data_IF_643096905721
#
_entry.id   IF_643096905721
#
_cell.length_a   1.000
_cell.length_b   1.000
_cell.length_c   1.000
_cell.angle_alpha   90.00
_cell.angle_beta   90.00
_cell.angle_gamma   90.00
#
_symmetry.space_group_name_H-M   'P 1'
#
loop_
_entity.id
_entity.type
_entity.pdbx_description
1 polymer ?
#
# COMPACT_ATOMS: atom_id res chain seq x y z
N UNK A 1 3.52 -29.52 44.80
CA UNK A 1 3.61 -29.72 43.09
C UNK A 1 3.20 -28.90 42.62
N UNK A 2 3.87 -27.74 42.22
CA UNK A 2 3.56 -26.45 41.57
C UNK A 2 3.76 -26.97 39.99
N UNK A 3 2.81 -26.87 38.85
CA UNK A 3 3.41 -26.77 37.32
C UNK A 3 3.05 -25.34 36.98
N UNK A 4 4.69 -25.20 36.83
CA UNK A 4 5.19 -23.93 35.75
C UNK A 4 4.53 -23.96 34.16
N UNK A 5 3.74 -23.14 33.99
CA UNK A 5 3.06 -22.81 32.65
C UNK A 5 3.99 -22.38 32.03
N UNK A 6 5.28 -23.19 31.46
CA UNK A 6 6.08 -21.93 30.15
C UNK A 6 4.94 -22.05 28.77
N UNK A 7 4.75 -20.73 28.95
CA UNK A 7 4.27 -19.93 27.80
C UNK A 7 5.15 -20.33 26.35
N UNK A 8 5.45 -21.62 25.35
CA UNK A 8 6.24 -21.15 24.53
C UNK A 8 5.63 -19.80 23.39
N UNK A 9 6.33 -18.97 24.01
CA UNK A 9 6.09 -17.92 22.57
C UNK A 9 6.81 -18.48 21.83
N UNK A 10 6.34 -19.30 20.28
CA UNK A 10 6.30 -19.16 19.63
C UNK A 10 6.81 -17.74 18.51
N UNK A 11 8.02 -17.64 18.64
CA UNK A 11 8.43 -16.63 18.30
C UNK A 11 8.27 -16.57 16.20
N UNK A 12 7.11 -15.95 15.78
CA UNK A 12 6.75 -15.56 14.35
C UNK A 12 7.42 -14.30 14.39
N UNK A 13 9.01 -13.60 14.63
CA UNK A 13 9.66 -12.87 14.13
C UNK A 13 9.35 -12.85 12.50
N UNK A 14 8.38 -11.80 12.23
CA UNK A 14 8.16 -11.46 10.63
C UNK A 14 9.32 -10.31 10.43
N UNK A 15 10.59 -10.67 9.84
CA UNK A 15 11.42 -9.71 9.55
C UNK A 15 11.01 -8.68 8.68
N UNK A 16 10.63 -7.69 9.08
CA UNK A 16 10.21 -6.01 8.14
C UNK A 16 11.20 -5.84 8.32
N UNK A 17 12.03 -5.73 6.78
CA UNK A 17 13.46 -5.29 6.47
C UNK A 17 13.25 -3.67 6.36
N UNK A 18 12.25 -2.69 6.30
CA UNK A 18 12.20 -1.21 6.10
C UNK A 18 11.03 -1.12 6.71
N UNK A 19 11.09 -0.19 7.06
CA UNK A 19 9.80 0.93 8.55
C UNK A 19 9.61 2.15 7.54
N UNK A 20 8.59 2.42 6.92
CA UNK A 20 8.55 4.06 6.77
C UNK A 20 7.65 4.42 7.76
N UNK A 21 8.42 5.69 8.31
CA UNK A 21 7.76 6.70 9.30
C UNK A 21 8.13 8.06 8.95
N UNK A 22 6.71 9.04 9.49
CA UNK A 22 6.69 10.19 8.99
C UNK A 22 6.72 10.99 10.46
N UNK A 23 8.10 11.95 10.57
CA UNK A 23 8.92 12.43 11.37
C UNK A 23 8.23 14.15 11.26
N UNK A 24 7.71 14.60 12.61
CA UNK A 24 7.73 16.23 12.11
C UNK A 24 8.54 16.93 13.58
N UNK A 25 9.49 16.37 13.80
CA UNK A 25 10.27 17.10 14.98
C UNK A 25 11.66 16.98 13.94
N UNK A 26 12.37 17.89 15.00
CA UNK A 26 14.14 18.10 14.42
C UNK A 26 14.55 16.40 13.92
N UNK A 27 15.60 16.49 13.56
CA UNK A 27 16.67 15.31 12.97
C UNK A 27 16.82 15.25 14.47
N UNK A 28 17.72 15.71 15.33
CA UNK A 28 18.40 15.87 16.29
C UNK A 28 17.19 14.82 17.27
N UNK A 29 16.31 15.11 17.47
CA UNK A 29 15.22 14.20 18.28
C UNK A 29 14.88 13.26 17.64
N UNK A 30 15.15 12.65 16.45
CA UNK A 30 14.77 11.43 15.80
C UNK A 30 16.01 10.87 16.01
N UNK A 31 17.34 11.23 16.27
CA UNK A 31 18.90 10.93 16.62
C UNK A 31 18.77 10.20 17.84
N UNK A 32 18.07 10.74 18.67
CA UNK A 32 18.22 10.86 20.23
C UNK A 32 16.94 9.57 20.63
N UNK A 33 15.60 9.37 19.52
CA UNK A 33 14.87 8.06 19.79
C UNK A 33 15.67 7.05 19.33
N UNK A 34 16.04 7.39 17.95
CA UNK A 34 17.15 5.65 17.77
C UNK A 34 18.17 5.19 18.57
N UNK A 35 18.59 6.28 18.74
CA UNK A 35 19.81 6.16 20.11
C UNK A 35 19.02 5.26 21.46
N UNK A 36 17.80 5.62 21.36
CA UNK A 36 17.25 5.19 22.79
C UNK A 36 16.75 4.02 22.18
N UNK A 37 16.13 3.28 21.32
CA UNK A 37 14.96 2.32 20.79
C UNK A 37 16.58 1.03 20.57
N UNK A 38 17.81 1.36 20.01
CA UNK A 38 19.05 0.99 19.63
C UNK A 38 19.13 0.44 21.07
N UNK A 39 18.64 0.69 22.13
CA UNK A 39 19.34 0.20 23.71
C UNK A 39 18.23 -0.93 24.15
N UNK A 40 17.30 -0.93 23.11
CA UNK A 40 16.16 -2.05 23.67
C UNK A 40 16.57 -3.34 23.30
N UNK A 41 17.41 -3.79 22.50
CA UNK A 41 17.71 -5.11 22.34
C UNK A 41 19.20 -5.23 21.80
N UNK A 42 20.06 -5.94 22.06
CA UNK A 42 21.39 -6.15 21.74
C UNK A 42 21.76 -6.29 20.19
N UNK A 43 20.55 -7.49 19.86
CA UNK A 43 20.93 -8.22 18.22
C UNK A 43 20.52 -7.38 16.92
N UNK A 44 19.39 -6.11 17.53
CA UNK A 44 18.41 -5.18 16.85
C UNK A 44 19.22 -3.91 16.70
N UNK A 45 19.44 -3.40 15.46
CA UNK A 45 20.01 -2.16 15.60
C UNK A 45 19.06 -1.70 14.08
N UNK A 46 18.48 -0.52 14.47
CA UNK A 46 17.89 0.72 13.77
C UNK A 46 18.80 1.76 13.06
N UNK A 47 18.39 1.71 12.26
CA UNK A 47 19.31 3.10 11.04
C UNK A 47 17.91 3.50 10.28
N UNK A 48 18.58 4.77 10.02
CA UNK A 48 17.59 5.75 9.63
C UNK A 48 18.29 6.39 8.01
N UNK A 49 17.13 6.76 7.17
CA UNK A 49 17.77 7.18 6.02
C UNK A 49 16.33 8.36 5.78
N UNK A 50 17.01 9.54 5.96
CA UNK A 50 15.79 11.05 5.13
C UNK A 50 15.87 10.17 4.10
N UNK A 51 14.75 9.55 3.43
CA UNK A 51 14.11 8.99 2.31
C UNK A 51 14.16 10.68 1.32
N UNK A 52 14.77 11.38 0.85
CA UNK A 52 14.93 12.17 -0.33
C UNK A 52 13.37 11.60 -0.73
N UNK A 53 12.42 12.47 -1.78
CA UNK A 53 11.85 11.54 -2.06
C UNK A 53 12.02 10.95 -2.99
N UNK A 54 12.37 9.65 -3.50
CA UNK A 54 12.84 8.66 -4.59
C UNK A 54 12.09 9.01 -5.68
N UNK A 55 11.84 9.60 -5.96
CA UNK A 55 11.16 10.14 -7.58
C UNK A 55 12.51 9.15 -8.37
N UNK A 56 11.90 8.65 -9.33
CA UNK A 56 12.81 7.89 -10.28
C UNK A 56 13.10 8.78 -11.66
N UNK A 57 14.26 9.00 -11.59
CA UNK A 57 14.79 9.94 -12.69
C UNK A 57 14.14 10.29 -13.66
N UNK A 58 14.13 11.02 -14.42
CA UNK A 58 13.06 10.52 -15.83
C UNK A 58 14.02 9.55 -17.02
N UNK A 59 15.83 9.95 -17.03
CA UNK A 59 16.82 9.38 -17.59
C UNK A 59 17.05 8.04 -17.60
N UNK A 60 16.23 7.24 -16.47
CA UNK A 60 16.20 5.98 -15.95
C UNK A 60 15.33 4.79 -17.27
N UNK A 61 15.84 3.66 -17.48
CA UNK A 61 15.50 2.91 -17.98
C UNK A 61 14.11 2.02 -17.83
N UNK A 62 12.98 2.76 -17.33
CA UNK A 62 11.95 2.22 -17.10
C UNK A 62 10.50 2.81 -18.42
N UNK A 63 9.76 2.20 -18.60
CA UNK A 63 8.82 2.41 -19.39
C UNK A 63 7.75 3.70 -18.73
N UNK A 64 8.02 4.31 -19.95
CA UNK A 64 7.07 5.55 -19.75
C UNK A 64 5.18 5.39 -18.88
N UNK A 65 5.10 4.55 -19.04
CA UNK A 65 3.62 4.34 -18.02
C UNK A 65 4.46 4.95 -16.28
N UNK A 66 5.73 4.49 -16.00
CA UNK A 66 5.97 4.49 -14.95
C UNK A 66 5.81 5.76 -14.22
N UNK A 67 6.67 6.70 -15.57
CA UNK A 67 6.92 8.04 -15.08
C UNK A 67 5.42 9.13 -14.51
N UNK A 68 4.57 8.46 -15.80
CA UNK A 68 3.41 9.20 -15.99
C UNK A 68 2.68 8.86 -14.45
N UNK A 69 2.42 7.65 -14.04
CA UNK A 69 2.30 6.83 -12.60
C UNK A 69 2.63 7.76 -11.73
N UNK A 70 3.72 8.05 -11.39
CA UNK A 70 4.99 8.86 -10.47
C UNK A 70 4.29 10.06 -10.17
N UNK A 71 3.43 11.04 -11.38
CA UNK A 71 3.08 12.34 -11.28
C UNK A 71 1.25 12.32 -10.22
N UNK A 72 0.76 10.90 -11.03
CA UNK A 72 -0.41 10.48 -10.94
C UNK A 72 -0.52 10.09 -9.81
N UNK A 73 0.11 9.75 -8.64
CA UNK A 73 0.16 8.99 -7.82
C UNK A 73 1.08 10.02 -6.45
N UNK A 74 1.44 10.94 -6.76
CA UNK A 74 2.02 12.35 -6.22
C UNK A 74 1.09 13.07 -5.68
N UNK A 75 0.45 13.53 -6.86
CA UNK A 75 -0.76 13.94 -7.15
C UNK A 75 -2.09 13.69 -6.24
N UNK A 76 -2.64 12.24 -6.27
CA UNK A 76 -3.56 11.48 -5.67
C UNK A 76 -3.31 11.55 -4.28
N UNK A 77 -1.95 11.65 -3.51
CA UNK A 77 -1.25 11.07 -2.73
C UNK A 77 -1.64 12.68 -1.12
N UNK A 78 -0.87 13.52 -2.50
CA UNK A 78 -1.27 15.24 -1.79
C UNK A 78 -2.63 15.60 -1.45
N UNK A 79 -3.26 15.12 -2.52
CA UNK A 79 -5.28 15.42 -2.65
C UNK A 79 -5.42 14.71 -1.56
N UNK A 80 -5.07 13.10 -1.10
CA UNK A 80 -5.54 12.46 0.06
C UNK A 80 -5.24 12.81 1.29
N UNK A 81 -4.07 13.43 1.46
CA UNK A 81 -3.26 13.71 2.55
C UNK A 81 -3.16 14.47 2.99
N UNK A 82 -3.46 15.75 2.13
CA UNK A 82 -3.64 17.32 2.95
C UNK A 82 -4.72 17.44 3.62
N UNK A 83 -4.38 17.83 4.85
CA UNK A 83 -5.90 18.30 5.65
C UNK A 83 -6.49 19.72 5.46
N UNK A 84 -5.79 20.58 4.46
CA UNK A 84 -6.14 21.59 3.99
C UNK A 84 -6.24 21.89 3.07
N UNK A 85 -7.01 22.99 2.13
CA UNK A 85 -6.70 23.09 0.84
C UNK A 85 -5.43 23.89 0.16
N UNK A 86 -4.86 24.26 1.19
CA UNK A 86 -3.72 25.60 1.11
C UNK A 86 -2.46 24.17 1.34
N UNK A 87 -2.37 23.26 2.30
CA UNK A 87 -1.75 22.49 2.43
C UNK A 87 -1.53 21.70 1.17
N UNK A 88 -2.81 21.36 0.34
CA UNK A 88 -2.91 20.74 -0.91
C UNK A 88 -1.79 21.65 -2.08
N UNK A 89 -2.16 22.86 -1.87
CA UNK A 89 -1.82 24.04 -2.79
C UNK A 89 0.16 23.90 -2.92
N UNK A 90 0.83 23.62 -1.19
CA UNK A 90 1.64 23.33 -1.54
C UNK A 90 2.44 22.27 -2.03
N UNK A 91 1.71 21.43 -1.72
CA UNK A 91 2.46 19.78 -1.96
C UNK A 91 2.18 19.91 -3.75
N UNK A 92 1.24 20.52 -4.01
CA UNK A 92 1.15 20.64 -5.69
C UNK A 92 2.50 21.48 -6.24
N UNK A 93 2.39 22.93 -5.77
CA UNK A 93 3.73 23.41 -6.05
C UNK A 93 4.90 22.81 -6.08
N UNK A 94 5.21 22.02 -4.48
CA UNK A 94 6.72 21.10 -4.57
C UNK A 94 7.26 19.88 -5.18
N UNK A 95 5.91 19.33 -5.82
CA UNK A 95 5.62 18.36 -6.97
C UNK A 95 6.43 18.75 -8.03
N UNK A 96 5.55 20.05 -8.38
CA UNK A 96 5.88 20.84 -9.71
C UNK A 96 7.07 21.32 -10.05
N UNK A 97 7.75 21.75 -8.67
CA UNK A 97 9.28 21.64 -8.61
C UNK A 97 10.57 20.93 -8.52
N UNK A 98 9.72 19.69 -7.87
CA UNK A 98 10.58 18.72 -7.76
C UNK A 98 11.02 17.81 -9.21
N UNK A 99 10.00 17.96 -9.94
CA UNK A 99 9.85 16.70 -11.44
C UNK A 99 10.95 17.16 -12.34
N UNK A 100 11.16 18.78 -12.51
CA UNK A 100 12.20 19.38 -13.36
C UNK A 100 13.52 18.72 -12.65
N UNK A 101 13.64 18.83 -10.98
CA UNK A 101 14.58 18.47 -11.07
C UNK A 101 15.19 17.34 -11.24
N UNK A 102 14.72 16.22 -11.48
CA UNK A 102 14.64 14.81 -12.07
C UNK A 102 14.81 14.37 -13.39
N UNK A 103 14.97 15.50 -13.97
CA UNK A 103 15.13 15.50 -15.65
C UNK A 103 13.37 15.19 -16.59
N UNK A 104 12.13 15.57 -15.69
CA UNK A 104 11.34 15.02 -16.40
C UNK A 104 10.57 16.10 -17.39
N UNK A 105 10.11 16.44 -18.51
CA UNK A 105 9.78 17.30 -19.32
C UNK A 105 8.94 17.65 -19.05
N UNK A 106 8.90 19.47 -18.79
CA UNK A 106 7.70 20.16 -18.53
C UNK A 106 6.36 20.25 -19.49
N UNK A 107 6.31 19.65 -20.43
CA UNK A 107 5.18 19.44 -21.52
C UNK A 107 4.41 17.68 -20.90
N UNK A 108 5.22 17.12 -20.33
CA UNK A 108 4.78 16.31 -19.72
C UNK A 108 4.08 16.20 -18.27
N UNK A 109 4.22 17.38 -17.40
CA UNK A 109 4.18 17.76 -16.34
C UNK A 109 2.96 18.36 -16.05
N UNK A 110 3.34 19.22 -17.39
CA UNK A 110 1.85 20.19 -17.94
C UNK A 110 0.64 19.62 -17.82
N UNK A 111 0.87 18.45 -19.01
CA UNK A 111 -0.02 17.92 -19.47
C UNK A 111 -0.95 16.37 -18.35
N UNK A 112 0.50 16.09 -17.52
CA UNK A 112 -0.34 15.28 -16.30
C UNK A 112 -0.76 16.21 -15.26
N UNK A 113 -0.71 17.44 -14.91
CA UNK A 113 -1.20 18.07 -13.92
C UNK A 113 -2.60 18.61 -14.45
N UNK A 114 -2.61 19.18 -15.74
CA UNK A 114 -4.00 19.07 -16.67
C UNK A 114 -5.13 18.55 -16.53
N UNK A 115 -4.75 17.01 -16.96
CA UNK A 115 -5.31 15.58 -16.89
C UNK A 115 -5.81 15.45 -15.13
N UNK A 116 -4.81 15.74 -14.75
CA UNK A 116 -5.24 15.15 -13.26
C UNK A 116 -6.36 16.43 -12.43
N UNK A 117 -6.19 17.53 -12.56
CA UNK A 117 -6.53 18.74 -12.20
C UNK A 117 -7.76 19.23 -12.70
N UNK A 118 -8.13 18.85 -14.12
CA UNK A 118 -8.97 19.35 -14.94
C UNK A 118 -10.66 18.75 -14.55
N UNK A 119 -10.96 18.03 -13.31
CA UNK A 119 -11.63 17.90 -12.65
C UNK A 119 -12.37 19.56 -11.41
N UNK A 120 -10.82 19.74 -11.08
CA UNK A 120 -11.10 21.02 -10.50
C UNK A 120 -10.61 22.35 -10.59
N UNK A 121 -10.43 22.58 -12.20
CA UNK A 121 -10.21 23.73 -12.52
C UNK A 121 -11.94 24.20 -13.13
N UNK A 122 -12.74 25.21 -12.54
CA UNK A 122 -13.80 25.94 -13.32
C UNK A 122 -13.29 26.18 -14.46
N UNK A 123 -14.35 26.09 -15.61
CA UNK A 123 -13.82 26.67 -16.77
C UNK A 123 -13.42 28.21 -16.86
N UNK A 124 -13.14 28.86 -15.96
CA UNK A 124 -13.08 30.23 -16.05
C UNK A 124 -11.28 30.50 -16.45
N UNK A 125 -10.93 31.38 -17.62
CA UNK A 125 -10.26 31.36 -18.27
C UNK A 125 -9.07 32.46 -17.73
N UNK A 126 -8.91 32.73 -16.61
CA UNK A 126 -7.79 33.41 -15.82
C UNK A 126 -7.43 32.95 -14.90
N UNK A 127 -6.38 31.88 -15.27
CA UNK A 127 -5.08 31.17 -14.02
C UNK A 127 -5.88 30.11 -13.79
N UNK A 128 -5.33 28.82 -13.79
CA UNK A 128 -6.00 27.62 -12.82
C UNK A 128 -5.45 27.80 -11.30
N UNK A 129 -5.75 28.94 -11.15
CA UNK A 129 -5.83 29.09 -9.02
C UNK A 129 -6.98 27.83 -9.15
N UNK A 130 -6.17 26.85 -8.39
CA UNK A 130 -7.87 25.73 -7.95
C UNK A 130 -8.64 26.60 -6.94
N UNK A 131 -9.92 27.04 -7.75
CA UNK A 131 -10.74 28.13 -6.60
C UNK A 131 -11.92 27.63 -6.17
N UNK A 132 -11.84 26.14 -5.98
CA UNK A 132 -12.66 25.34 -5.98
C UNK A 132 -12.21 24.27 -5.01
N UNK A 133 -12.29 25.25 -3.61
CA UNK A 133 -11.87 23.95 -2.09
C UNK A 133 -13.19 23.34 -2.30
N UNK A 134 -14.40 23.16 -2.26
CA UNK A 134 -15.37 22.02 -2.27
C UNK A 134 -15.27 21.19 -3.50
N UNK A 135 -14.75 21.55 -4.58
CA UNK A 135 -14.27 20.03 -5.46
C UNK A 135 -13.40 19.62 -4.65
N UNK A 136 -12.54 19.91 -4.05
CA UNK A 136 -11.03 19.26 -3.44
C UNK A 136 -11.69 18.67 -2.47
N UNK A 137 -12.49 18.73 -1.39
CA UNK A 137 -13.16 18.07 -0.20
C UNK A 137 -13.71 16.91 -0.60
N UNK A 138 -14.60 16.96 -2.12
CA UNK A 138 -15.46 15.79 -2.42
C UNK A 138 -14.41 14.86 -2.89
N UNK A 139 -13.52 15.61 -4.26
CA UNK A 139 -12.58 14.28 -3.95
C UNK A 139 -11.76 13.99 -2.93
N UNK A 140 -11.65 14.22 -2.34
CA UNK A 140 -10.68 14.12 -0.82
C UNK A 140 -11.46 12.87 -0.09
N UNK A 141 -12.94 13.22 -0.26
CA UNK A 141 -13.65 11.96 0.44
C UNK A 141 -13.96 10.68 -0.01
N UNK A 142 -14.08 10.87 -1.50
CA UNK A 142 -14.37 9.67 -2.34
C UNK A 142 -12.86 9.38 -2.79
N UNK A 143 -11.67 9.94 -2.40
CA UNK A 143 -10.27 8.99 -2.51
C UNK A 143 -10.27 8.13 -0.77
N UNK A 144 -10.47 8.66 0.30
CA UNK A 144 -10.59 8.39 1.43
C UNK A 144 -11.18 6.84 1.68
N UNK A 145 -12.68 7.28 1.27
CA UNK A 145 -13.84 6.23 0.69
C UNK A 145 -13.32 4.95 0.07
N UNK A 146 -12.28 5.00 -1.02
CA UNK A 146 -11.92 3.98 -1.81
C UNK A 146 -10.87 3.52 -1.46
N UNK A 147 -10.95 2.10 -1.32
CA UNK A 147 -9.66 1.43 -0.58
C UNK A 147 -8.70 0.81 -2.04
N UNK A 148 -6.86 1.33 -1.25
CA UNK A 148 -6.48 0.87 -2.41
C UNK A 148 -6.61 -0.60 -3.43
N UNK A 149 -5.93 -0.38 -4.65
CA UNK A 149 -6.17 -2.09 -5.08
C UNK A 149 -5.74 -3.19 -4.05
N UNK A 150 -4.32 -2.86 -3.57
CA UNK A 150 -3.94 -3.62 -2.78
C UNK A 150 -4.90 -4.01 -1.34
N UNK A 151 -5.71 -2.74 -0.49
CA UNK A 151 -6.13 -3.52 0.16
C UNK A 151 -7.38 -4.28 -0.23
N UNK A 152 -7.99 -3.69 -1.16
CA UNK A 152 -9.21 -4.61 -1.67
C UNK A 152 -8.90 -6.05 -2.13
N UNK A 153 -7.70 -6.70 -2.32
CA UNK A 153 -6.93 -7.23 -2.37
C UNK A 153 -6.96 -8.20 -1.20
N UNK A 154 -6.25 -7.79 -0.05
CA UNK A 154 -6.56 -7.71 1.29
C UNK A 154 -7.60 -8.33 1.64
N UNK A 155 -8.41 -7.79 1.61
CA UNK A 155 -9.91 -7.31 1.74
C UNK A 155 -10.84 -8.84 1.38
N UNK A 156 -10.32 -9.08 -0.04
CA UNK A 156 -10.77 -10.20 -0.53
C UNK A 156 -9.86 -11.55 -0.27
N UNK A 157 -8.69 -11.46 0.14
CA UNK A 157 -8.03 -12.38 0.34
C UNK A 157 -8.57 -12.75 2.12
N UNK A 158 -8.89 -12.04 2.62
CA UNK A 158 -9.78 -12.08 4.04
C UNK A 158 -10.90 -12.76 4.44
N UNK A 159 -11.71 -12.23 3.64
CA UNK A 159 -12.91 -12.68 3.01
C UNK A 159 -13.34 -14.69 2.48
N UNK A 160 -12.18 -14.75 1.76
CA UNK A 160 -12.03 -16.02 1.11
C UNK A 160 -11.43 -17.09 2.07
N UNK A 161 -10.44 -16.43 3.15
CA UNK A 161 -9.96 -17.67 4.41
C UNK A 161 -10.76 -17.94 5.64
N UNK A 162 -12.10 -17.03 5.53
CA UNK A 162 -13.05 -17.26 6.40
C UNK A 162 -13.95 -18.51 6.14
N UNK A 163 -14.27 -18.36 4.46
CA UNK A 163 -15.02 -19.74 4.09
C UNK A 163 -14.78 -20.56 4.29
N UNK A 164 -12.87 -20.96 4.56
CA UNK A 164 -12.96 -22.83 4.66
C UNK A 164 -12.72 -23.41 6.03
N UNK A 165 -13.06 -22.71 6.89
CA UNK A 165 -12.50 -23.15 8.22
C UNK A 165 -14.07 -23.61 8.95
N UNK A 166 -14.83 -23.54 8.75
CA UNK A 166 -16.27 -23.96 8.73
C UNK A 166 -16.78 -25.70 8.08
N UNK A 167 -15.79 -26.28 7.45
CA UNK A 167 -15.82 -27.68 6.98
C UNK A 167 -15.19 -28.53 7.69
N UNK A 168 -14.91 -28.56 8.93
CA UNK A 168 -14.73 -30.49 9.27
C UNK A 168 -15.46 -30.33 11.04
N UNK A 169 -16.48 -31.18 11.02
CA UNK A 169 -16.48 -32.50 11.50
C UNK A 169 -17.62 -33.30 11.68
N UNK A 170 -18.29 -33.96 10.86
CA UNK A 170 -18.81 -35.08 10.83
C UNK A 170 -18.99 -36.20 10.56
N UNK A 171 -17.91 -36.46 11.11
CA UNK A 171 -17.56 -38.07 10.96
C UNK A 171 -18.49 -38.90 11.50
N UNK A 172 -19.72 -38.76 11.39
CA UNK A 172 -20.64 -40.29 11.63
C UNK A 172 -20.66 -41.42 10.75
N UNK A 173 -19.68 -42.42 11.32
CA UNK A 173 -19.98 -44.05 10.82
C UNK A 173 -20.99 -44.37 10.04
N UNK A 174 -20.66 -45.48 8.98
CA UNK A 174 -20.49 -47.04 9.35
C UNK A 174 -20.21 -47.63 8.10
N UNK A 175 -19.71 -49.05 8.23
CA UNK A 175 -19.08 -50.12 7.33
C UNK A 175 -20.45 -50.62 6.49
N UNK A 176 -19.55 -50.79 5.11
CA UNK A 176 -20.42 -51.75 4.42
C UNK A 176 -19.06 -52.99 3.44
N UNK A 177 -19.65 -53.75 3.43
CA UNK A 177 -19.19 -55.51 3.21
C UNK A 177 -19.16 -55.51 1.67
N UNK A 178 -18.04 -55.90 1.70
CA UNK A 178 -18.29 -56.28 0.12
C UNK A 178 -18.40 -57.89 -0.44
N UNK A 179 -19.21 -57.72 -1.04
CA UNK A 179 -19.12 -59.66 -1.95
C UNK A 179 -18.67 -59.47 -3.63
N UNK A 180 -17.40 -59.97 -3.54
CA UNK A 180 -16.53 -59.97 -5.19
C UNK A 180 -17.43 -61.15 -5.70
N UNK A 181 -18.10 -60.93 -6.81
CA UNK A 181 -19.00 -62.23 -7.54
C UNK A 181 -17.96 -62.86 -9.06
N UNK A 182 -17.95 -63.77 -8.89
CA UNK A 182 -17.69 -65.15 -9.65
C UNK A 182 -16.98 -64.70 -11.12
N UNK A 183 -16.20 -64.99 -11.91
CA UNK A 183 -15.84 -64.99 -13.06
C UNK A 183 -16.43 -66.11 -13.87
N UNK A 184 -17.27 -66.36 -14.56
CA UNK A 184 -16.69 -67.56 -15.51
C UNK A 184 -16.92 -67.06 -17.18
N UNK A 185 -15.83 -66.95 -17.41
CA UNK A 185 -15.72 -66.97 -19.24
C UNK A 185 -15.36 -68.10 -19.73
N UNK A 186 -16.48 -68.80 -20.60
CA UNK A 186 -16.80 -69.43 -21.78
C UNK A 186 -15.63 -69.47 -22.83
N UNK A 187 -14.32 -70.36 -23.40
CA UNK A 187 -13.81 -70.49 -24.39
C UNK A 187 -14.42 -70.43 -25.47
N UNK A 188 -13.80 -69.86 -26.69
CA UNK A 188 -14.05 -69.50 -28.11
C UNK A 188 -13.00 -69.58 -28.97
N UNK A 189 -12.25 -70.45 -29.39
CA UNK A 189 -11.62 -69.96 -30.82
C UNK A 189 -9.89 -70.05 -30.31
#
# INVERSE_FOLDING_TARGET
>A
MGSSLTLTLANIFIYVDDIFMTWNKSEEELRKLLDYVNTWHPNIKLDYKIAEPYLTPFISHHPQHVFINIIQTSLARAARYSSAFEAFNYEQSYIKLMLPYNGYPSTLIENEFHRYLSDYISASPVLPLIDNEKKFFQRRKKLLGQPTPRQSQVALGAATADIDNDQVDDETKQPNESPTKLDTTTIAN
#
